data_IF_211643655422
#
_entry.id   IF_211643655422
#
_cell.length_a   1.000
_cell.length_b   1.000
_cell.length_c   1.000
_cell.angle_alpha   90.00
_cell.angle_beta   90.00
_cell.angle_gamma   90.00
#
_symmetry.space_group_name_H-M   'P 1'
#
loop_
_entity.id
_entity.type
_entity.pdbx_description
1 polymer ?
2 polymer ?
3 water ?
#
# COMPACT_ATOMS: atom_id res chain seq x y z
N UNK A 1 7.75 2.89 22.97
CA UNK A 1 6.36 2.74 22.54
C UNK A 1 5.90 1.30 22.72
N UNK A 2 4.65 1.13 23.15
CA UNK A 2 4.07 -0.20 23.39
C UNK A 2 3.18 -0.62 22.23
N UNK A 3 3.19 -1.91 21.92
CA UNK A 3 2.27 -2.47 20.95
C UNK A 3 1.21 -3.25 21.70
N UNK A 4 -0.04 -2.86 21.53
CA UNK A 4 -1.16 -3.58 22.13
C UNK A 4 -1.81 -4.43 21.05
N UNK A 5 -1.42 -5.70 20.99
CA UNK A 5 -1.88 -6.58 19.93
C UNK A 5 -3.33 -6.97 20.18
N UNK A 6 -4.18 -6.73 19.19
CA UNK A 6 -5.62 -6.96 19.33
C UNK A 6 -6.03 -8.29 18.71
N UNK A 7 -5.31 -8.68 17.67
CA UNK A 7 -5.66 -9.89 16.92
C UNK A 7 -4.46 -10.34 16.10
N UNK A 8 -4.29 -11.65 16.00
CA UNK A 8 -3.28 -12.21 15.11
C UNK A 8 -3.90 -13.34 14.33
N UNK A 9 -3.83 -13.26 13.00
CA UNK A 9 -4.20 -14.39 12.19
C UNK A 9 -2.95 -15.22 12.03
N UNK A 10 -3.10 -16.54 12.00
CA UNK A 10 -2.00 -17.40 11.62
C UNK A 10 -2.34 -18.04 10.28
N UNK A 11 -1.48 -17.87 9.29
CA UNK A 11 -1.78 -18.36 7.95
C UNK A 11 -0.47 -18.52 7.20
N UNK A 12 -0.55 -18.85 5.92
CA UNK A 12 0.62 -18.75 5.06
C UNK A 12 0.82 -17.25 4.81
N UNK A 13 1.83 -16.89 4.01
CA UNK A 13 2.21 -15.48 3.88
C UNK A 13 1.07 -14.58 3.45
N UNK A 14 0.93 -13.46 4.16
CA UNK A 14 -0.04 -12.44 3.76
C UNK A 14 0.69 -11.30 3.07
N UNK A 15 0.03 -10.73 2.07
CA UNK A 15 0.63 -9.66 1.27
C UNK A 15 -0.06 -8.32 1.50
N UNK A 16 -1.36 -8.28 1.50
CA UNK A 16 -2.08 -7.05 1.63
C UNK A 16 -3.08 -7.09 2.78
N UNK A 17 -3.44 -5.94 3.32
CA UNK A 17 -4.46 -5.87 4.34
C UNK A 17 -5.33 -4.65 4.19
N UNK A 18 -6.63 -4.78 4.41
CA UNK A 18 -7.50 -3.66 4.31
C UNK A 18 -8.47 -3.62 5.44
N UNK A 19 -8.59 -2.47 6.07
CA UNK A 19 -9.52 -2.26 7.16
C UNK A 19 -10.86 -1.80 6.61
N UNK A 20 -11.92 -2.40 7.06
CA UNK A 20 -13.20 -1.92 6.78
C UNK A 20 -13.39 -0.64 7.54
N UNK A 21 -14.09 0.32 6.98
CA UNK A 21 -14.33 1.61 7.61
C UNK A 21 -15.20 1.58 8.86
N UNK A 22 -16.18 0.70 8.95
CA UNK A 22 -17.07 0.71 10.10
C UNK A 22 -17.20 -0.58 10.89
N UNK A 23 -17.01 -1.71 10.25
CA UNK A 23 -17.00 -2.97 10.97
C UNK A 23 -15.61 -3.36 11.39
N UNK A 24 -15.51 -4.19 12.40
CA UNK A 24 -14.26 -4.71 12.90
C UNK A 24 -13.71 -5.86 12.04
N UNK A 25 -13.57 -5.62 10.74
CA UNK A 25 -13.11 -6.59 9.81
C UNK A 25 -11.87 -6.13 9.09
N UNK A 26 -11.05 -7.09 8.70
CA UNK A 26 -9.99 -6.83 7.73
C UNK A 26 -10.07 -7.86 6.62
N UNK A 27 -9.72 -7.44 5.41
CA UNK A 27 -9.44 -8.37 4.34
C UNK A 27 -7.94 -8.61 4.37
N UNK A 28 -7.51 -9.86 4.23
CA UNK A 28 -6.08 -10.11 4.09
C UNK A 28 -5.85 -10.90 2.80
N UNK A 29 -5.06 -10.36 1.89
CA UNK A 29 -4.87 -11.04 0.60
C UNK A 29 -3.60 -11.85 0.70
N UNK A 30 -3.67 -13.13 0.31
CA UNK A 30 -2.56 -14.04 0.58
C UNK A 30 -1.72 -14.37 -0.64
N UNK A 31 -0.50 -14.79 -0.37
CA UNK A 31 0.40 -15.24 -1.41
C UNK A 31 -0.17 -16.46 -2.10
N UNK A 32 -1.04 -17.21 -1.41
CA UNK A 32 -1.56 -18.44 -2.01
C UNK A 32 -2.74 -18.18 -2.93
N UNK A 33 -3.11 -16.91 -3.10
CA UNK A 33 -4.16 -16.56 -4.03
C UNK A 33 -5.53 -16.37 -3.41
N UNK A 34 -5.65 -16.70 -2.13
CA UNK A 34 -6.93 -16.55 -1.43
C UNK A 34 -7.05 -15.17 -0.78
N UNK A 35 -8.28 -14.70 -0.62
CA UNK A 35 -8.53 -13.47 0.14
C UNK A 35 -9.36 -13.85 1.35
N UNK A 36 -8.86 -13.51 2.53
CA UNK A 36 -9.54 -13.86 3.77
C UNK A 36 -10.26 -12.64 4.30
N UNK A 37 -11.45 -12.84 4.86
CA UNK A 37 -12.16 -11.79 5.59
C UNK A 37 -12.26 -12.19 7.05
N UNK A 38 -11.63 -11.42 7.94
CA UNK A 38 -11.57 -11.75 9.36
C UNK A 38 -12.34 -10.75 10.20
N UNK A 39 -13.01 -11.23 11.23
CA UNK A 39 -13.54 -10.38 12.28
C UNK A 39 -12.44 -10.34 13.33
N UNK A 40 -11.78 -9.19 13.49
CA UNK A 40 -10.63 -9.13 14.41
C UNK A 40 -11.04 -8.84 15.83
N UNK A 41 -12.33 -8.63 16.06
CA UNK A 41 -12.81 -8.49 17.42
C UNK A 41 -12.95 -9.89 18.01
N UNK A 42 -13.54 -10.80 17.24
CA UNK A 42 -13.78 -12.16 17.70
C UNK A 42 -12.67 -13.12 17.29
N UNK A 43 -11.95 -12.77 16.26
CA UNK A 43 -10.92 -13.63 15.76
C UNK A 43 -11.42 -14.73 14.85
N UNK A 44 -12.47 -14.45 14.10
CA UNK A 44 -13.17 -15.42 13.25
C UNK A 44 -12.91 -15.18 11.79
N UNK A 45 -12.72 -16.24 11.03
CA UNK A 45 -12.64 -16.13 9.60
C UNK A 45 -14.06 -16.10 9.03
N UNK A 46 -14.54 -14.93 8.71
CA UNK A 46 -15.89 -14.81 8.23
C UNK A 46 -16.09 -15.45 6.86
N UNK A 47 -15.16 -15.25 5.97
CA UNK A 47 -15.25 -15.75 4.62
C UNK A 47 -13.91 -15.83 3.94
N UNK A 48 -13.89 -16.46 2.80
CA UNK A 48 -12.71 -16.54 2.00
C UNK A 48 -13.17 -16.44 0.60
N UNK A 49 -12.49 -15.61 -0.17
CA UNK A 49 -12.80 -15.36 -1.55
C UNK A 49 -11.75 -15.93 -2.51
N UNK A 50 -12.18 -16.70 -3.48
CA UNK A 50 -11.22 -17.28 -4.39
C UNK A 50 -11.48 -16.81 -5.81
N UNK A 51 -10.63 -15.97 -6.35
CA UNK A 51 -10.82 -15.38 -7.67
C UNK A 51 -9.54 -15.02 -8.40
N UNK A 52 -8.40 -15.40 -7.84
CA UNK A 52 -7.11 -15.18 -8.51
C UNK A 52 -6.29 -16.46 -8.59
N UNK A 53 -5.40 -16.52 -9.54
CA UNK A 53 -4.35 -17.53 -9.62
C UNK A 53 -3.04 -16.87 -9.25
N UNK A 54 -2.37 -17.38 -8.24
CA UNK A 54 -1.18 -16.77 -7.74
C UNK A 54 -1.43 -15.69 -6.70
N UNK A 55 -0.36 -15.11 -6.19
CA UNK A 55 -0.44 -14.09 -5.15
C UNK A 55 -1.42 -12.96 -5.41
N UNK A 56 -2.00 -12.46 -4.35
CA UNK A 56 -2.90 -11.35 -4.40
C UNK A 56 -2.28 -10.23 -3.56
N UNK A 57 -1.64 -9.33 -4.25
CA UNK A 57 -0.85 -8.28 -3.68
C UNK A 57 -1.65 -7.05 -3.34
N UNK A 58 -2.70 -6.78 -4.06
CA UNK A 58 -3.49 -5.61 -3.80
C UNK A 58 -4.84 -5.96 -3.24
N UNK A 59 -5.31 -5.18 -2.30
CA UNK A 59 -6.57 -5.34 -1.64
C UNK A 59 -7.04 -4.02 -0.99
N UNK A 60 -8.30 -3.68 -1.14
CA UNK A 60 -8.82 -2.42 -0.58
C UNK A 60 -10.34 -2.44 -0.53
N UNK A 61 -10.89 -1.90 0.56
CA UNK A 61 -12.33 -1.70 0.66
C UNK A 61 -12.72 -0.36 0.03
N UNK A 62 -13.92 -0.28 -0.53
CA UNK A 62 -14.50 1.02 -0.86
C UNK A 62 -14.89 1.73 0.42
N UNK A 63 -14.78 3.08 0.46
CA UNK A 63 -15.11 3.82 1.69
C UNK A 63 -16.58 3.82 2.09
N UNK A 64 -17.51 3.65 1.14
CA UNK A 64 -18.93 3.79 1.43
C UNK A 64 -19.82 2.70 0.82
N UNK A 65 -19.36 2.11 -0.28
CA UNK A 65 -20.09 1.07 -0.98
C UNK A 65 -19.59 -0.30 -0.55
N UNK A 66 -20.46 -1.33 -0.60
CA UNK A 66 -20.10 -2.68 -0.16
C UNK A 66 -19.23 -3.41 -1.18
N UNK A 67 -18.13 -2.75 -1.58
CA UNK A 67 -17.26 -3.27 -2.62
C UNK A 67 -15.85 -3.45 -2.06
N UNK A 68 -15.11 -4.43 -2.57
CA UNK A 68 -13.67 -4.41 -2.41
C UNK A 68 -13.00 -4.71 -3.73
N UNK A 69 -11.72 -4.35 -3.83
CA UNK A 69 -10.98 -4.58 -5.06
C UNK A 69 -9.76 -5.40 -4.70
N UNK A 70 -9.39 -6.32 -5.58
CA UNK A 70 -8.21 -7.15 -5.37
C UNK A 70 -7.37 -7.13 -6.63
N UNK A 71 -6.06 -7.28 -6.48
CA UNK A 71 -5.18 -7.25 -7.64
C UNK A 71 -4.15 -8.35 -7.53
N UNK A 72 -3.90 -9.08 -8.61
CA UNK A 72 -3.10 -10.28 -8.53
C UNK A 72 -1.97 -10.43 -9.52
N UNK A 73 -1.15 -11.45 -9.27
CA UNK A 73 -0.07 -11.81 -10.18
C UNK A 73 -0.61 -12.44 -11.46
N UNK A 74 -1.92 -12.69 -11.52
CA UNK A 74 -2.53 -13.11 -12.78
C UNK A 74 -2.88 -11.89 -13.64
N UNK A 75 -2.44 -10.72 -13.17
CA UNK A 75 -2.53 -9.43 -13.88
C UNK A 75 -3.92 -8.78 -13.77
N UNK A 76 -4.85 -9.44 -13.10
CA UNK A 76 -6.22 -8.93 -13.03
C UNK A 76 -6.48 -8.03 -11.84
N UNK A 77 -7.36 -7.06 -12.06
CA UNK A 77 -7.93 -6.25 -10.98
C UNK A 77 -9.40 -6.67 -10.87
N UNK A 78 -9.78 -7.26 -9.74
CA UNK A 78 -11.14 -7.78 -9.58
C UNK A 78 -11.97 -6.92 -8.65
N UNK A 79 -13.22 -6.67 -9.02
CA UNK A 79 -14.13 -5.90 -8.18
C UNK A 79 -15.21 -6.82 -7.65
N UNK A 80 -15.41 -6.79 -6.34
CA UNK A 80 -16.31 -7.72 -5.66
C UNK A 80 -17.34 -6.96 -4.87
N UNK A 81 -18.52 -7.55 -4.71
CA UNK A 81 -19.50 -7.06 -3.74
C UNK A 81 -19.51 -8.01 -2.55
N UNK A 82 -19.12 -7.52 -1.37
CA UNK A 82 -18.98 -8.44 -0.24
C UNK A 82 -20.31 -8.75 0.46
N UNK A 83 -21.35 -7.99 0.15
CA UNK A 83 -22.68 -8.28 0.70
C UNK A 83 -23.33 -9.41 -0.07
N UNK A 84 -23.31 -9.32 -1.39
CA UNK A 84 -23.83 -10.38 -2.23
C UNK A 84 -22.82 -11.51 -2.36
N UNK A 85 -21.60 -11.27 -1.94
CA UNK A 85 -20.51 -12.22 -2.06
C UNK A 85 -20.27 -12.71 -3.50
N UNK A 86 -20.10 -11.77 -4.40
CA UNK A 86 -19.90 -12.05 -5.78
C UNK A 86 -18.79 -11.22 -6.36
N UNK A 87 -18.03 -11.80 -7.25
CA UNK A 87 -17.11 -11.12 -8.12
C UNK A 87 -17.89 -10.47 -9.25
N UNK A 88 -17.83 -9.17 -9.31
CA UNK A 88 -18.64 -8.44 -10.22
C UNK A 88 -18.08 -8.39 -11.65
N UNK A 89 -16.79 -8.14 -11.76
CA UNK A 89 -16.11 -8.00 -13.01
C UNK A 89 -14.63 -7.96 -12.81
N UNK A 90 -13.92 -8.28 -13.86
CA UNK A 90 -12.46 -8.20 -13.85
C UNK A 90 -11.98 -7.10 -14.79
N UNK A 91 -11.07 -6.28 -14.30
CA UNK A 91 -10.39 -5.32 -15.15
C UNK A 91 -9.06 -5.94 -15.54
N UNK A 92 -9.03 -6.46 -16.75
CA UNK A 92 -7.80 -6.97 -17.27
C UNK A 92 -7.37 -5.80 -18.13
N UNK A 93 -6.08 -5.70 -18.35
CA UNK A 93 -5.54 -4.56 -19.05
C UNK A 93 -4.08 -4.50 -18.72
N UNK A 94 -3.75 -4.72 -17.44
CA UNK A 94 -2.34 -4.73 -17.04
C UNK A 94 -1.65 -5.90 -17.74
N UNK A 95 -0.37 -5.71 -18.02
CA UNK A 95 0.40 -6.67 -18.82
C UNK A 95 1.44 -7.43 -17.99
N UNK A 96 1.41 -7.24 -16.68
CA UNK A 96 2.27 -7.98 -15.76
C UNK A 96 1.65 -7.86 -14.36
N UNK A 97 2.32 -8.42 -13.34
CA UNK A 97 1.77 -8.46 -11.98
C UNK A 97 1.19 -7.12 -11.53
N UNK A 98 0.06 -7.16 -10.84
CA UNK A 98 -0.49 -5.95 -10.18
C UNK A 98 0.08 -5.87 -8.76
N UNK A 99 0.65 -4.72 -8.39
CA UNK A 99 1.30 -4.57 -7.08
C UNK A 99 0.42 -3.94 -6.00
N UNK A 100 -0.47 -3.05 -6.43
CA UNK A 100 -1.33 -2.32 -5.52
C UNK A 100 -2.65 -2.07 -6.24
N UNK A 101 -3.75 -2.06 -5.50
CA UNK A 101 -4.98 -1.47 -5.99
C UNK A 101 -5.76 -0.81 -4.86
N UNK A 102 -6.40 0.31 -5.15
CA UNK A 102 -7.13 1.06 -4.13
C UNK A 102 -8.25 1.88 -4.76
N UNK A 103 -9.24 2.24 -3.94
CA UNK A 103 -10.32 3.11 -4.40
C UNK A 103 -10.01 4.56 -4.09
N UNK A 104 -10.50 5.47 -4.92
CA UNK A 104 -10.40 6.90 -4.59
C UNK A 104 -11.42 7.22 -3.49
N UNK A 105 -11.13 8.22 -2.68
CA UNK A 105 -11.97 8.55 -1.53
C UNK A 105 -13.26 9.25 -1.92
N UNK A 106 -13.31 9.82 -3.12
CA UNK A 106 -14.49 10.55 -3.57
C UNK A 106 -15.00 10.16 -4.97
N UNK A 107 -14.10 10.08 -5.95
CA UNK A 107 -14.50 9.77 -7.33
C UNK A 107 -14.63 8.26 -7.52
N UNK A 108 -15.45 7.83 -8.50
CA UNK A 108 -15.66 6.38 -8.67
C UNK A 108 -14.49 5.74 -9.40
N UNK A 109 -13.29 5.89 -8.83
CA UNK A 109 -12.08 5.42 -9.48
C UNK A 109 -11.39 4.32 -8.68
N UNK A 110 -10.72 3.44 -9.41
CA UNK A 110 -9.76 2.52 -8.81
C UNK A 110 -8.38 2.89 -9.33
N UNK A 111 -7.39 2.87 -8.44
CA UNK A 111 -6.00 3.08 -8.84
C UNK A 111 -5.28 1.77 -8.74
N UNK A 112 -4.51 1.41 -9.78
CA UNK A 112 -3.65 0.22 -9.73
C UNK A 112 -2.28 0.51 -10.31
N UNK A 113 -1.29 -0.28 -9.92
CA UNK A 113 0.02 -0.15 -10.55
C UNK A 113 0.61 -1.53 -10.70
N UNK A 114 1.62 -1.64 -11.56
CA UNK A 114 1.98 -2.96 -12.07
C UNK A 114 3.45 -3.09 -12.45
N UNK A 115 3.93 -4.33 -12.51
CA UNK A 115 5.25 -4.60 -13.07
C UNK A 115 5.35 -4.21 -14.54
N UNK A 116 4.21 -3.97 -15.19
CA UNK A 116 4.24 -3.53 -16.60
C UNK A 116 4.68 -2.07 -16.75
N UNK A 117 5.09 -1.46 -15.64
CA UNK A 117 5.68 -0.12 -15.59
C UNK A 117 4.65 0.99 -15.67
N UNK A 118 3.37 0.63 -15.59
CA UNK A 118 2.32 1.65 -15.64
C UNK A 118 1.52 1.76 -14.35
N UNK A 119 0.91 2.93 -14.20
CA UNK A 119 -0.12 3.16 -13.20
C UNK A 119 -1.41 3.37 -13.96
N UNK A 120 -2.48 2.67 -13.59
CA UNK A 120 -3.74 2.83 -14.33
C UNK A 120 -4.84 3.27 -13.41
N UNK A 121 -5.70 4.14 -13.94
CA UNK A 121 -6.87 4.59 -13.21
C UNK A 121 -8.10 4.09 -13.96
N UNK A 122 -9.01 3.46 -13.22
CA UNK A 122 -10.20 2.87 -13.82
C UNK A 122 -11.43 3.52 -13.20
N UNK A 123 -12.48 3.70 -14.00
CA UNK A 123 -13.76 4.11 -13.45
C UNK A 123 -14.55 2.84 -13.17
N UNK A 124 -14.88 2.59 -11.90
CA UNK A 124 -15.51 1.30 -11.60
C UNK A 124 -17.00 1.21 -11.90
N UNK A 125 -17.62 2.35 -12.23
CA UNK A 125 -19.03 2.33 -12.60
C UNK A 125 -19.21 2.01 -14.08
N UNK A 126 -18.34 2.60 -14.91
CA UNK A 126 -18.38 2.37 -16.35
C UNK A 126 -17.50 1.19 -16.72
N UNK A 127 -16.67 0.75 -15.77
CA UNK A 127 -15.79 -0.40 -15.93
C UNK A 127 -14.75 -0.22 -17.05
N UNK A 128 -14.31 1.01 -17.27
CA UNK A 128 -13.20 1.21 -18.20
C UNK A 128 -12.00 1.95 -17.64
N UNK A 129 -10.87 1.82 -18.35
CA UNK A 129 -9.65 2.50 -17.98
C UNK A 129 -9.73 3.94 -18.47
N UNK A 130 -9.56 4.91 -17.58
CA UNK A 130 -9.67 6.32 -17.95
C UNK A 130 -8.32 7.04 -17.99
N UNK A 131 -7.26 6.39 -17.53
CA UNK A 131 -5.94 6.98 -17.54
C UNK A 131 -4.87 5.91 -17.39
N UNK A 132 -3.78 6.08 -18.13
CA UNK A 132 -2.60 5.24 -17.99
C UNK A 132 -1.38 6.16 -17.88
N UNK A 133 -0.71 6.09 -16.74
CA UNK A 133 0.42 6.97 -16.47
C UNK A 133 1.72 6.24 -16.74
N UNK A 134 2.47 6.72 -17.73
CA UNK A 134 3.72 6.07 -18.11
C UNK A 134 4.90 6.99 -17.85
N UNK A 135 6.07 6.38 -17.68
CA UNK A 135 7.27 7.15 -17.36
C UNK A 135 8.27 6.33 -16.58
N UNK A 136 7.80 5.53 -15.63
CA UNK A 136 8.71 4.65 -14.88
C UNK A 136 9.35 3.65 -15.85
N UNK A 137 10.58 3.22 -15.54
CA UNK A 137 11.31 2.36 -16.46
C UNK A 137 11.58 1.00 -15.84
N UNK A 138 10.78 0.63 -14.85
CA UNK A 138 10.83 -0.63 -14.20
C UNK A 138 9.53 -0.82 -13.40
N UNK A 139 9.42 -1.86 -12.64
CA UNK A 139 8.18 -2.17 -11.97
C UNK A 139 7.68 -1.01 -11.15
N UNK A 140 6.42 -0.73 -11.21
CA UNK A 140 5.84 0.18 -10.28
C UNK A 140 5.38 -0.57 -9.05
N UNK A 141 6.06 -0.37 -7.91
CA UNK A 141 5.79 -1.16 -6.71
C UNK A 141 4.67 -0.57 -5.85
N UNK A 142 4.38 0.71 -6.04
CA UNK A 142 3.39 1.37 -5.20
C UNK A 142 2.88 2.61 -5.92
N UNK A 143 1.61 2.92 -5.69
CA UNK A 143 1.02 4.17 -6.13
C UNK A 143 -0.10 4.52 -5.16
N UNK A 144 -0.29 5.80 -4.88
CA UNK A 144 -1.37 6.21 -3.97
C UNK A 144 -1.91 7.58 -4.32
N UNK A 145 -3.22 7.79 -4.11
CA UNK A 145 -3.81 9.12 -4.30
C UNK A 145 -3.43 10.03 -3.13
N UNK A 146 -3.30 11.33 -3.39
CA UNK A 146 -3.20 12.32 -2.31
C UNK A 146 -4.59 12.48 -1.70
N UNK A 147 -4.68 12.70 -0.38
CA UNK A 147 -6.02 12.75 0.23
C UNK A 147 -6.83 14.02 -0.07
N UNK A 148 -6.20 15.09 -0.56
CA UNK A 148 -6.94 16.35 -0.75
C UNK A 148 -6.58 17.09 -2.04
N UNK A 149 -5.44 16.76 -2.64
CA UNK A 149 -5.03 17.39 -3.89
C UNK A 149 -5.04 16.38 -5.04
N UNK A 150 -5.12 16.87 -6.27
CA UNK A 150 -5.14 15.98 -7.43
C UNK A 150 -3.74 15.49 -7.79
N UNK A 151 -3.21 14.66 -6.90
CA UNK A 151 -1.87 14.15 -7.06
C UNK A 151 -1.85 12.64 -6.81
N UNK A 152 -0.90 11.96 -7.46
CA UNK A 152 -0.61 10.57 -7.16
C UNK A 152 0.88 10.50 -6.93
N UNK A 153 1.30 9.67 -5.98
CA UNK A 153 2.72 9.42 -5.78
C UNK A 153 2.95 7.96 -6.11
N UNK A 154 4.06 7.65 -6.76
CA UNK A 154 4.39 6.27 -7.09
C UNK A 154 5.85 5.97 -6.82
N UNK A 155 6.15 4.68 -6.68
CA UNK A 155 7.50 4.23 -6.35
C UNK A 155 7.87 3.10 -7.29
N UNK A 156 9.13 3.06 -7.71
CA UNK A 156 9.50 2.06 -8.71
C UNK A 156 10.87 1.45 -8.45
N UNK A 157 11.06 0.24 -8.98
CA UNK A 157 12.38 -0.40 -8.94
C UNK A 157 13.36 0.35 -9.84
N UNK A 158 12.88 1.35 -10.58
CA UNK A 158 13.80 2.19 -11.34
C UNK A 158 14.55 3.17 -10.42
N UNK A 159 14.36 3.02 -9.11
CA UNK A 159 15.01 3.83 -8.07
C UNK A 159 14.43 5.24 -7.87
N UNK A 160 13.32 5.55 -8.53
CA UNK A 160 12.71 6.87 -8.38
C UNK A 160 11.38 6.83 -7.65
N UNK A 161 11.01 7.96 -7.06
CA UNK A 161 9.65 8.20 -6.61
C UNK A 161 9.09 9.29 -7.51
N UNK A 162 7.86 9.10 -8.00
CA UNK A 162 7.26 10.12 -8.85
C UNK A 162 6.00 10.71 -8.27
N UNK A 163 5.82 12.02 -8.46
CA UNK A 163 4.58 12.69 -8.10
C UNK A 163 3.92 13.13 -9.39
N UNK A 164 2.64 12.76 -9.55
CA UNK A 164 1.91 13.00 -10.78
C UNK A 164 0.74 13.96 -10.55
N UNK A 165 0.56 14.91 -11.43
CA UNK A 165 -0.54 15.85 -11.37
C UNK A 165 -1.71 15.31 -12.18
N UNK A 166 -2.80 14.96 -11.54
CA UNK A 166 -3.93 14.44 -12.26
C UNK A 166 -5.16 15.33 -12.41
N UNK A 167 -4.94 16.59 -12.67
CA UNK A 167 -5.34 17.33 -13.90
C UNK A 167 -6.76 17.23 -14.33
N UNK A 168 -6.96 16.47 -15.40
CA UNK A 168 -7.97 15.42 -15.66
C UNK A 168 -9.01 14.76 -14.69
N UNK A 169 -9.05 15.20 -13.47
CA UNK A 169 -10.23 15.14 -12.70
C UNK A 169 -11.17 16.11 -13.40
N UNK A 170 -10.56 17.11 -14.01
CA UNK A 170 -11.10 17.95 -15.10
C UNK A 170 -10.74 19.46 -15.04
N UNK A 200 -1.93 16.04 -20.62
CA UNK A 200 -3.24 15.44 -20.88
C UNK A 200 -3.99 15.20 -19.57
N UNK A 201 -4.40 13.95 -19.34
CA UNK A 201 -5.06 13.58 -18.09
C UNK A 201 -4.07 13.69 -16.95
N UNK A 202 -2.83 13.39 -17.19
CA UNK A 202 -1.82 13.28 -16.14
C UNK A 202 -0.46 13.69 -16.63
N UNK A 203 0.25 14.39 -15.79
CA UNK A 203 1.61 14.77 -16.05
C UNK A 203 2.48 14.58 -14.80
N UNK A 204 3.71 14.19 -15.00
CA UNK A 204 4.64 14.03 -13.92
C UNK A 204 5.10 15.39 -13.47
N UNK A 205 4.98 15.64 -12.19
CA UNK A 205 5.33 16.90 -11.63
C UNK A 205 6.73 16.84 -11.06
N UNK A 206 7.02 15.84 -10.25
CA UNK A 206 8.34 15.69 -9.71
C UNK A 206 8.90 14.30 -9.93
N UNK A 207 10.16 14.21 -10.18
CA UNK A 207 10.88 12.97 -10.12
C UNK A 207 11.90 13.02 -9.00
N UNK A 208 11.70 12.20 -7.99
CA UNK A 208 12.54 12.19 -6.82
C UNK A 208 13.59 11.11 -6.85
N UNK A 209 14.84 11.54 -6.97
CA UNK A 209 16.00 10.67 -6.90
C UNK A 209 16.80 10.80 -5.59
N UNK A 210 17.34 9.72 -5.11
CA UNK A 210 18.03 9.69 -3.84
C UNK A 210 18.32 8.27 -3.42
N UNK A 211 17.32 7.40 -3.55
CA UNK A 211 17.53 5.97 -3.29
C UNK A 211 18.56 5.38 -4.26
N UNK A 212 19.50 4.59 -3.72
CA UNK A 212 20.55 3.96 -4.52
C UNK A 212 20.11 2.59 -5.00
N UNK A 213 18.89 2.19 -4.65
CA UNK A 213 18.34 0.91 -5.08
C UNK A 213 16.85 1.08 -5.37
N UNK A 214 16.19 0.00 -5.74
CA UNK A 214 14.76 0.06 -6.04
C UNK A 214 13.95 0.57 -4.87
N UNK A 215 12.84 1.25 -5.18
CA UNK A 215 11.94 1.76 -4.16
C UNK A 215 10.70 0.89 -4.11
N UNK A 216 10.34 0.41 -2.91
CA UNK A 216 9.22 -0.53 -2.74
C UNK A 216 7.88 0.11 -2.38
N UNK A 217 7.93 1.30 -1.81
CA UNK A 217 6.71 1.89 -1.28
C UNK A 217 6.80 3.41 -1.15
N UNK A 218 5.65 4.07 -1.19
CA UNK A 218 5.59 5.52 -1.00
C UNK A 218 4.30 5.90 -0.30
N UNK A 219 4.31 7.05 0.36
CA UNK A 219 3.13 7.50 1.09
C UNK A 219 3.08 9.01 1.14
N UNK A 220 1.87 9.56 1.10
CA UNK A 220 1.62 10.97 1.37
C UNK A 220 1.29 11.18 2.85
N UNK A 221 1.78 12.28 3.42
CA UNK A 221 1.29 12.68 4.73
C UNK A 221 -0.13 13.23 4.52
N UNK A 222 -1.05 12.98 5.47
CA UNK A 222 -2.44 13.40 5.23
C UNK A 222 -2.65 14.92 5.15
N UNK A 223 -1.76 15.73 5.73
CA UNK A 223 -1.98 17.18 5.76
C UNK A 223 -0.76 18.05 5.40
N UNK A 224 0.44 17.55 5.67
CA UNK A 224 1.67 18.27 5.34
C UNK A 224 2.18 17.88 3.96
N UNK A 225 2.97 18.76 3.33
CA UNK A 225 3.48 18.42 1.99
C UNK A 225 4.70 17.53 2.08
N UNK A 226 4.56 16.34 2.61
CA UNK A 226 5.66 15.43 2.77
C UNK A 226 5.31 14.07 2.18
N UNK A 227 6.35 13.36 1.79
CA UNK A 227 6.29 12.04 1.23
C UNK A 227 7.33 11.17 1.90
N UNK A 228 6.99 9.92 2.09
CA UNK A 228 7.87 8.94 2.64
C UNK A 228 8.08 7.87 1.60
N UNK A 229 9.25 7.31 1.57
CA UNK A 229 9.55 6.18 0.71
C UNK A 229 10.41 5.16 1.38
N UNK A 230 10.35 3.94 0.90
CA UNK A 230 11.10 2.87 1.48
C UNK A 230 11.74 2.01 0.42
N UNK A 231 12.99 1.65 0.62
CA UNK A 231 13.72 1.03 -0.46
C UNK A 231 14.46 -0.27 -0.17
N UNK A 232 15.00 -0.85 -1.23
CA UNK A 232 15.90 -2.00 -1.12
C UNK A 232 17.28 -1.56 -0.62
N UNK A 233 17.50 -0.26 -0.46
CA UNK A 233 18.73 0.25 0.16
C UNK A 233 18.67 0.19 1.69
N UNK A 234 17.59 -0.38 2.22
CA UNK A 234 17.37 -0.53 3.68
C UNK A 234 17.03 0.80 4.35
N UNK A 235 16.67 1.79 3.54
CA UNK A 235 16.39 3.13 4.05
C UNK A 235 14.94 3.53 3.89
N UNK A 236 14.47 4.37 4.82
CA UNK A 236 13.22 5.09 4.64
C UNK A 236 13.61 6.54 4.43
N UNK A 237 13.08 7.18 3.39
CA UNK A 237 13.43 8.57 3.14
C UNK A 237 12.21 9.46 3.24
N UNK A 238 12.41 10.69 3.72
CA UNK A 238 11.35 11.70 3.85
C UNK A 238 11.67 12.80 2.84
N UNK A 239 10.66 13.24 2.09
CA UNK A 239 10.85 14.24 1.06
C UNK A 239 9.85 15.33 1.33
N UNK A 240 10.13 16.56 0.90
CA UNK A 240 9.12 17.62 0.99
C UNK A 240 8.90 18.28 -0.36
N UNK A 241 7.69 18.81 -0.54
CA UNK A 241 7.27 19.45 -1.78
C UNK A 241 6.92 20.91 -1.53
N UNK A 242 7.29 21.77 -2.48
CA UNK A 242 6.71 23.11 -2.58
C UNK A 242 5.84 23.08 -3.83
N UNK A 243 5.35 24.23 -4.27
CA UNK A 243 4.54 24.28 -5.49
C UNK A 243 5.40 24.00 -6.71
N UNK A 244 6.70 24.26 -6.58
CA UNK A 244 7.60 24.24 -7.73
C UNK A 244 8.80 23.29 -7.61
N UNK A 245 9.11 22.86 -6.39
CA UNK A 245 10.27 22.01 -6.15
C UNK A 245 10.01 20.91 -5.13
N UNK A 246 10.86 19.89 -5.15
CA UNK A 246 10.77 18.81 -4.16
C UNK A 246 12.17 18.27 -3.90
N UNK A 247 12.46 17.92 -2.64
CA UNK A 247 13.78 17.39 -2.31
C UNK A 247 13.76 16.51 -1.06
N UNK A 248 14.83 15.72 -0.92
CA UNK A 248 15.04 14.83 0.22
C UNK A 248 15.31 15.63 1.51
N UNK A 249 14.59 15.28 2.58
CA UNK A 249 14.73 15.95 3.87
C UNK A 249 15.70 15.21 4.77
N UNK A 250 15.48 13.90 4.89
CA UNK A 250 16.28 13.07 5.78
C UNK A 250 16.03 11.58 5.53
N UNK A 251 16.78 10.76 6.26
CA UNK A 251 16.76 9.31 6.09
C UNK A 251 16.55 8.63 7.44
N UNK A 252 15.67 7.62 7.50
CA UNK A 252 15.63 6.74 8.67
C UNK A 252 16.57 5.57 8.47
N UNK A 253 17.60 5.53 9.29
CA UNK A 253 18.65 4.55 9.19
C UNK A 253 18.50 3.54 10.32
N UNK A 254 18.62 2.27 9.96
CA UNK A 254 18.25 1.18 10.85
C UNK A 254 17.89 0.26 9.74
N UNK A 255 16.92 -0.62 9.97
CA UNK A 255 16.63 -1.77 9.09
C UNK A 255 17.89 -2.45 8.53
N UNK A 256 17.93 -3.78 8.63
CA UNK A 256 19.08 -4.46 8.06
C UNK A 256 18.70 -5.36 6.88
N UNK A 257 17.56 -5.05 6.27
CA UNK A 257 17.15 -5.67 5.01
C UNK A 257 16.20 -4.73 4.30
N UNK A 258 15.70 -5.15 3.14
CA UNK A 258 14.77 -4.33 2.35
C UNK A 258 13.63 -3.78 3.20
N UNK A 259 13.27 -2.52 2.99
CA UNK A 259 12.13 -1.97 3.71
C UNK A 259 10.92 -2.10 2.80
N UNK A 260 9.90 -2.84 3.26
CA UNK A 260 8.78 -3.24 2.41
C UNK A 260 7.69 -2.18 2.32
N UNK A 261 7.53 -1.40 3.37
CA UNK A 261 6.39 -0.51 3.46
C UNK A 261 6.65 0.55 4.49
N UNK A 262 5.97 1.69 4.35
CA UNK A 262 6.10 2.79 5.28
C UNK A 262 4.83 3.62 5.27
N UNK A 263 4.56 4.31 6.37
CA UNK A 263 3.41 5.20 6.42
C UNK A 263 3.59 6.27 7.49
N UNK A 264 2.82 7.35 7.38
CA UNK A 264 2.81 8.37 8.42
C UNK A 264 1.75 8.01 9.45
N UNK A 265 2.12 8.07 10.73
CA UNK A 265 1.13 7.92 11.79
C UNK A 265 0.18 9.09 11.64
N UNK A 266 -1.13 8.82 11.62
CA UNK A 266 -2.06 9.90 11.29
C UNK A 266 -2.35 10.84 12.46
N UNK A 267 -1.96 10.49 13.68
CA UNK A 267 -2.35 11.28 14.84
C UNK A 267 -1.19 11.70 15.73
N UNK A 268 0.01 11.23 15.40
CA UNK A 268 1.22 11.60 16.11
C UNK A 268 2.33 11.84 15.11
N UNK A 269 3.34 12.59 15.52
CA UNK A 269 4.43 12.96 14.64
C UNK A 269 5.44 11.81 14.54
N UNK A 270 4.99 10.73 13.90
CA UNK A 270 5.76 9.50 13.86
C UNK A 270 5.72 8.90 12.45
N UNK A 271 6.77 8.16 12.13
CA UNK A 271 6.90 7.41 10.87
C UNK A 271 6.90 5.94 11.26
N UNK A 272 6.16 5.12 10.52
CA UNK A 272 6.19 3.66 10.73
C UNK A 272 6.75 2.98 9.49
N UNK A 273 7.57 1.95 9.68
CA UNK A 273 8.11 1.21 8.55
C UNK A 273 8.13 -0.28 8.89
N UNK A 274 8.19 -1.12 7.86
CA UNK A 274 8.17 -2.56 8.09
C UNK A 274 9.09 -3.18 7.08
N UNK A 275 9.77 -4.25 7.47
CA UNK A 275 10.90 -4.70 6.67
C UNK A 275 11.07 -6.21 6.65
N UNK A 276 11.79 -6.69 5.63
CA UNK A 276 12.21 -8.08 5.56
C UNK A 276 13.19 -8.45 6.66
N UNK A 277 13.67 -7.47 7.44
CA UNK A 277 14.51 -7.81 8.58
C UNK A 277 13.70 -8.27 9.80
N UNK A 278 12.41 -8.49 9.57
CA UNK A 278 11.49 -9.04 10.57
C UNK A 278 11.13 -8.03 11.64
N UNK A 279 11.21 -6.74 11.31
CA UNK A 279 10.85 -5.71 12.29
C UNK A 279 9.86 -4.69 11.74
N UNK A 280 9.08 -4.12 12.67
CA UNK A 280 8.32 -2.91 12.43
C UNK A 280 9.04 -1.83 13.24
N UNK A 281 9.34 -0.70 12.63
CA UNK A 281 10.05 0.33 13.38
C UNK A 281 9.27 1.63 13.38
N UNK A 282 9.37 2.35 14.50
CA UNK A 282 8.71 3.63 14.68
C UNK A 282 9.82 4.68 14.80
N UNK A 283 9.65 5.81 14.13
CA UNK A 283 10.65 6.86 14.14
C UNK A 283 9.96 8.20 14.35
N UNK A 284 10.68 9.16 14.92
CA UNK A 284 10.15 10.51 15.06
C UNK A 284 10.12 11.17 13.70
N UNK A 285 9.03 11.86 13.38
CA UNK A 285 8.86 12.47 12.06
C UNK A 285 9.84 13.62 11.83
N UNK A 286 10.07 14.42 12.87
CA UNK A 286 10.85 15.65 12.75
C UNK A 286 12.34 15.45 12.93
N UNK A 287 12.72 14.30 13.46
CA UNK A 287 14.12 14.04 13.79
C UNK A 287 14.62 12.76 13.15
N UNK A 288 13.72 11.86 12.82
CA UNK A 288 14.04 10.58 12.25
C UNK A 288 14.81 9.68 13.16
N UNK A 289 14.72 9.92 14.45
CA UNK A 289 15.38 9.14 15.43
C UNK A 289 14.52 7.97 15.71
N UNK A 290 15.13 6.90 16.14
CA UNK A 290 14.42 5.71 16.48
C UNK A 290 13.61 5.85 17.72
N UNK A 291 12.39 5.40 17.64
CA UNK A 291 11.50 5.42 18.74
C UNK A 291 11.26 4.07 19.34
N UNK A 292 11.03 3.07 18.50
CA UNK A 292 10.77 1.71 18.97
C UNK A 292 10.92 0.73 17.80
N UNK A 293 11.43 -0.44 18.10
CA UNK A 293 11.53 -1.53 17.18
C UNK A 293 10.76 -2.73 17.73
N UNK A 294 9.89 -3.28 16.90
CA UNK A 294 9.14 -4.50 17.24
C UNK A 294 9.61 -5.62 16.33
N UNK A 295 9.85 -6.80 16.88
CA UNK A 295 10.44 -7.90 16.09
C UNK A 295 9.57 -9.14 16.11
N UNK A 296 9.69 -9.94 15.06
CA UNK A 296 9.17 -11.29 15.07
C UNK A 296 10.34 -12.25 14.87
N UNK A 297 10.27 -13.42 15.49
CA UNK A 297 11.38 -14.36 15.48
C UNK A 297 11.77 -14.81 14.07
N UNK A 298 10.79 -15.03 13.20
CA UNK A 298 11.11 -15.64 11.92
C UNK A 298 10.15 -15.27 10.79
N UNK A 299 9.58 -14.07 10.84
CA UNK A 299 8.61 -13.63 9.83
C UNK A 299 9.03 -12.31 9.22
N UNK A 300 9.28 -12.29 7.92
CA UNK A 300 9.50 -11.04 7.21
C UNK A 300 8.20 -10.24 7.18
N UNK A 301 8.28 -8.91 7.27
CA UNK A 301 7.10 -8.08 7.11
C UNK A 301 6.99 -7.57 5.68
N UNK A 302 5.76 -7.52 5.16
CA UNK A 302 5.54 -7.09 3.78
C UNK A 302 4.72 -5.81 3.63
N UNK A 303 3.90 -5.50 4.64
CA UNK A 303 2.93 -4.45 4.46
C UNK A 303 2.42 -3.97 5.82
N UNK A 304 2.18 -2.66 5.94
CA UNK A 304 1.50 -2.09 7.11
C UNK A 304 0.45 -1.08 6.66
N UNK A 305 -0.63 -0.97 7.43
CA UNK A 305 -1.69 -0.05 7.08
C UNK A 305 -2.31 0.50 8.34
N UNK A 306 -3.04 1.60 8.23
CA UNK A 306 -3.76 2.15 9.37
C UNK A 306 -5.26 2.26 9.08
N UNK A 307 -6.09 2.02 10.10
CA UNK A 307 -7.54 2.17 9.97
C UNK A 307 -7.89 3.62 9.61
N UNK A 308 -8.85 3.80 8.68
CA UNK A 308 -9.12 5.15 8.18
C UNK A 308 -9.76 6.09 9.22
N UNK A 309 -10.16 5.56 10.36
CA UNK A 309 -10.85 6.36 11.37
C UNK A 309 -10.25 6.20 12.77
N UNK A 310 -9.83 4.98 13.09
CA UNK A 310 -9.31 4.68 14.41
C UNK A 310 -7.80 4.64 14.43
N UNK A 311 -7.25 4.69 15.65
CA UNK A 311 -5.82 4.53 15.86
C UNK A 311 -5.50 3.04 15.93
N UNK A 312 -5.68 2.36 14.79
CA UNK A 312 -5.53 0.91 14.73
C UNK A 312 -4.66 0.59 13.52
N UNK A 313 -3.70 -0.32 13.68
CA UNK A 313 -2.74 -0.66 12.63
C UNK A 313 -2.76 -2.16 12.33
N UNK A 314 -2.36 -2.54 11.12
CA UNK A 314 -2.28 -3.96 10.77
C UNK A 314 -0.97 -4.16 10.03
N UNK A 315 -0.34 -5.33 10.22
CA UNK A 315 0.89 -5.64 9.51
C UNK A 315 0.81 -7.04 8.93
N UNK A 316 1.23 -7.19 7.68
CA UNK A 316 1.22 -8.50 7.02
C UNK A 316 2.63 -9.06 7.03
N UNK A 317 2.75 -10.35 7.33
CA UNK A 317 4.05 -11.01 7.36
C UNK A 317 3.98 -12.47 6.89
N UNK A 318 5.10 -13.17 6.98
CA UNK A 318 5.20 -14.54 6.49
C UNK A 318 4.23 -15.53 7.15
N UNK A 319 3.75 -15.19 8.34
CA UNK A 319 2.90 -16.12 9.09
C UNK A 319 1.49 -15.61 9.35
N UNK A 320 1.09 -14.54 8.68
CA UNK A 320 -0.25 -14.03 8.88
C UNK A 320 -0.29 -12.52 9.05
N UNK A 321 -1.27 -12.04 9.79
CA UNK A 321 -1.46 -10.59 9.95
C UNK A 321 -1.65 -10.25 11.41
N UNK A 322 -1.06 -9.15 11.88
CA UNK A 322 -1.32 -8.69 13.24
C UNK A 322 -2.07 -7.37 13.22
N UNK A 323 -3.04 -7.21 14.13
CA UNK A 323 -3.78 -5.95 14.25
C UNK A 323 -3.46 -5.40 15.62
N UNK A 324 -3.04 -4.15 15.70
CA UNK A 324 -2.55 -3.64 16.98
C UNK A 324 -2.74 -2.14 17.14
N UNK A 325 -2.74 -1.68 18.40
CA UNK A 325 -2.63 -0.24 18.67
C UNK A 325 -1.22 0.07 19.18
N UNK A 326 -0.81 1.33 19.05
CA UNK A 326 0.49 1.75 19.57
C UNK A 326 0.28 2.68 20.75
N UNK A 327 0.96 2.40 21.86
CA UNK A 327 0.75 3.05 23.17
C UNK A 327 -0.68 3.49 23.47
N UNK B 1 14.86 -13.52 -14.12
CA UNK B 1 14.01 -12.78 -15.06
C UNK B 1 12.79 -11.99 -14.53
N UNK B 2 12.07 -12.44 -13.52
CA UNK B 2 11.24 -11.55 -12.75
C UNK B 2 11.84 -11.41 -11.36
N UNK B 3 11.54 -10.33 -10.73
CA UNK B 3 11.97 -10.13 -9.38
C UNK B 3 10.78 -9.78 -8.49
N UNK B 4 11.02 -9.66 -7.20
CA UNK B 4 9.98 -9.38 -6.23
C UNK B 4 8.83 -10.40 -6.32
N UNK B 5 9.17 -11.65 -6.27
CA UNK B 5 8.16 -12.69 -6.31
C UNK B 5 7.68 -13.11 -4.97
N UNK B 6 8.43 -12.87 -3.92
CA UNK B 6 7.94 -13.23 -2.62
C UNK B 6 6.74 -12.38 -2.20
#
# INVERSE_FOLDING_TARGET
MAMLTKFESRSSRAKGVAFHPTQPWILTSLHNGRIQLWDYRMGTLLDRFDGHDGPVRGIAFHPTQPIFVSGGDDYKVNVWNYKSRKLLFSLCGHMDYVRVCTFHHEYPWILSCSDDQTIRIWNWQSRNCIAILTGHSHYVMCAAFHPSEDLIVSASLDQTVRVWDISGLRMKNAAPVSMSKEDQKAQAHNSISNDLFGSADAIVKFVLEGHDRGVNWCAFHPTLPLILSAGDDRLVKLWRMTASKAWEVDTCRGHFNNVSCCLFHPHQELILSASEDKTIRVWDLNRRTAVQTFRRANDRFWFITVHPKLNLFAAAHDSGVMVFKLE
LKTKLL
#
